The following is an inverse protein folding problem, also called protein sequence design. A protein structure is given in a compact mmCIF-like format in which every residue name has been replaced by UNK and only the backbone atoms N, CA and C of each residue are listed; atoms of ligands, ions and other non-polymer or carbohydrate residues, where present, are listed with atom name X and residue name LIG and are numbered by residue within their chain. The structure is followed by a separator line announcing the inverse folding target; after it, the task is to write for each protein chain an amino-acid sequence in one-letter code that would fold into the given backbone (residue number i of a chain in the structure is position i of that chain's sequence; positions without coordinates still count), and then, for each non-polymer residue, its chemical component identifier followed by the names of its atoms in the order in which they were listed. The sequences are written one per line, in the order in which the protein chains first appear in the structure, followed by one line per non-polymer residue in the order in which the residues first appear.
data_IF_662176092586
#
_entry.id   IF_662176092586
#
_cell.length_a   1.000
_cell.length_b   1.000
_cell.length_c   1.000
_cell.angle_alpha   90.00
_cell.angle_beta   90.00
_cell.angle_gamma   90.00
#
_symmetry.space_group_name_H-M   'P 1'
#
loop_
_entity.id
_entity.type
_entity.pdbx_description
1 polymer ?
#
# COMPACT_ATOMS: atom_id res chain seq x y z
N UNK A 1 30.10 -6.18 -1.01
CA UNK A 1 28.85 -6.44 -1.55
C UNK A 1 28.10 -5.27 -1.90
N UNK A 2 28.37 -4.92 -3.46
CA UNK A 2 27.61 -3.53 -3.56
C UNK A 2 26.10 -3.31 -3.16
N UNK A 3 25.67 -3.00 -2.28
CA UNK A 3 24.63 -2.45 -1.82
C UNK A 3 23.56 -2.22 -2.39
N UNK A 4 22.61 -3.14 -3.48
CA UNK A 4 22.10 -2.31 -4.33
C UNK A 4 20.74 -1.44 -4.15
N UNK A 5 20.98 -0.03 -4.16
CA UNK A 5 20.36 1.10 -3.39
C UNK A 5 19.25 1.08 -4.28
N UNK A 6 18.22 0.13 -3.96
CA UNK A 6 17.25 0.43 -4.89
C UNK A 6 16.40 1.84 -4.46
N UNK A 7 16.96 2.92 -6.39
CA UNK A 7 16.34 4.49 -5.79
C UNK A 7 15.38 4.74 -6.77
N UNK A 8 14.07 3.95 -6.88
CA UNK A 8 13.04 4.70 -7.55
C UNK A 8 12.18 5.15 -6.51
N UNK A 9 11.98 6.74 -6.11
CA UNK A 9 11.05 7.23 -5.03
C UNK A 9 10.06 7.17 -5.76
N UNK A 10 9.35 7.38 -6.57
CA UNK A 10 8.14 7.44 -7.56
C UNK A 10 7.42 5.75 -7.81
N UNK A 11 6.77 5.08 -6.76
CA UNK A 11 6.28 3.90 -6.86
C UNK A 11 5.28 4.03 -7.82
N UNK A 12 4.50 4.62 -7.38
CA UNK A 12 2.97 5.29 -7.68
C UNK A 12 3.02 6.71 -7.89
N UNK A 13 3.22 7.06 -9.22
CA UNK A 13 3.26 8.60 -9.36
C UNK A 13 2.11 9.19 -9.01
N UNK A 14 0.75 8.48 -9.31
CA UNK A 14 -0.39 8.90 -9.45
C UNK A 14 -0.62 9.07 -7.75
N UNK A 15 -1.04 8.56 -7.17
CA UNK A 15 -1.05 8.31 -5.76
C UNK A 15 -0.15 9.74 -5.05
N UNK A 16 1.19 9.53 -5.22
CA UNK A 16 2.12 10.09 -4.76
C UNK A 16 1.76 11.66 -4.63
N UNK A 17 1.32 12.02 -6.56
CA UNK A 17 1.29 13.50 -6.86
C UNK A 17 -0.18 14.19 -6.47
N UNK A 18 -1.02 13.04 -6.24
CA UNK A 18 -2.58 13.03 -5.44
C UNK A 18 -2.40 13.78 -4.37
N UNK A 19 -1.45 12.69 -3.65
CA UNK A 19 -1.23 13.24 -2.15
C UNK A 19 -0.77 14.63 -1.76
N UNK A 20 0.48 14.20 -2.83
CA UNK A 20 0.73 16.02 -2.33
C UNK A 20 0.21 17.37 -2.58
N UNK A 21 -0.53 17.52 -4.30
CA UNK A 21 -1.78 18.57 -4.24
C UNK A 21 -2.50 18.51 -3.11
N UNK A 22 -3.26 17.50 -2.67
CA UNK A 22 -4.19 17.66 -1.88
C UNK A 22 -3.81 18.35 -0.27
N UNK A 23 -2.51 17.78 0.56
CA UNK A 23 -1.86 18.51 0.87
C UNK A 23 -1.61 20.02 1.02
N UNK A 24 -0.82 20.06 -0.19
CA UNK A 24 -0.61 21.55 -0.81
C UNK A 24 -1.61 22.42 -1.01
N UNK A 25 -2.84 22.16 -1.53
CA UNK A 25 -3.98 22.80 -1.79
C UNK A 25 -4.98 22.85 -0.21
N UNK A 26 -4.73 21.99 0.49
CA UNK A 26 -5.30 22.39 2.17
C UNK A 26 -4.35 23.46 2.78
N UNK A 27 -2.91 23.39 2.54
CA UNK A 27 -1.97 24.40 3.32
C UNK A 27 -2.36 25.56 2.74
N UNK A 28 -2.38 25.53 1.10
CA UNK A 28 -2.81 27.21 0.55
C UNK A 28 -3.78 27.62 0.71
N UNK A 29 -5.07 26.83 1.07
CA UNK A 29 -6.47 27.63 1.60
C UNK A 29 -6.36 28.17 2.79
N UNK A 30 -5.62 27.22 3.69
CA UNK A 30 -5.48 27.77 5.52
C UNK A 30 -4.43 29.16 5.50
N UNK A 31 -3.46 29.21 4.45
CA UNK A 31 -2.29 30.30 4.46
C UNK A 31 -3.32 31.53 3.67
N UNK A 32 -4.15 31.59 3.25
CA UNK A 32 -4.97 32.31 2.24
C UNK A 32 -5.79 33.35 3.32
N UNK A 33 -6.27 33.24 4.46
CA UNK A 33 -6.81 33.69 5.74
C UNK A 33 -5.51 34.77 5.86
N UNK A 34 -4.36 34.69 6.10
CA UNK A 34 -3.67 36.12 6.45
C UNK A 34 -3.31 37.29 5.82
N UNK A 35 -3.20 37.20 4.61
CA UNK A 35 -3.17 38.21 3.65
C UNK A 35 -4.28 39.46 4.03
N UNK A 36 -5.90 39.08 3.99
CA UNK A 36 -6.68 39.30 4.54
C UNK A 36 -6.80 39.96 5.73
N UNK A 37 -6.51 39.04 6.59
CA UNK A 37 -6.18 39.57 8.15
C UNK A 37 -5.24 40.95 8.20
N UNK A 38 -4.03 40.90 7.65
CA UNK A 38 -3.21 42.02 7.17
C UNK A 38 -3.64 43.13 7.00
N UNK A 39 -4.22 42.88 5.57
CA UNK A 39 -5.46 44.51 5.20
C UNK A 39 -6.13 44.89 5.63
N UNK A 40 -6.99 44.52 5.96
CA UNK A 40 -7.55 44.85 7.61
C UNK A 40 -7.37 45.86 8.85
N UNK A 41 -6.10 44.81 9.42
CA UNK A 41 -5.27 45.49 10.41
C UNK A 41 -4.71 46.54 9.87
N UNK A 42 -3.93 46.77 8.87
CA UNK A 42 -3.40 48.25 8.16
C UNK A 42 -4.40 49.30 8.11
N UNK A 43 -5.36 48.64 7.48
CA UNK A 43 -6.18 49.89 7.01
C UNK A 43 -6.87 50.42 8.40
N UNK A 44 -6.92 49.67 9.29
CA UNK A 44 -7.39 50.13 10.74
C UNK A 44 -6.43 51.13 11.09
N UNK A 45 -5.25 50.57 10.92
CA UNK A 45 -3.80 51.31 11.54
C UNK A 45 -3.93 53.00 10.50
N UNK A 46 -4.49 52.87 9.15
CA UNK A 46 -3.95 54.15 8.79
C UNK A 46 -5.24 55.11 9.24
N UNK A 47 -5.81 54.70 9.25
CA UNK A 47 -7.66 55.29 9.60
C UNK A 47 -7.30 55.87 10.97
N UNK A 48 -6.51 55.80 11.83
CA UNK A 48 -5.95 56.32 12.98
C UNK A 48 -4.53 56.99 13.17
N UNK A 49 -3.94 56.80 11.85
CA UNK A 49 -3.02 57.62 11.27
C UNK A 49 -2.39 58.42 10.09
N UNK A 50 -3.51 59.23 9.74
CA UNK A 50 -3.44 59.21 8.05
C UNK A 50 -2.44 59.78 7.51
N UNK A 51 -1.53 60.73 8.33
CA UNK A 51 -0.27 61.57 8.12
C UNK A 51 0.31 60.20 7.71
N UNK A 52 0.74 58.76 7.88
CA UNK A 52 1.66 58.14 7.74
C UNK A 52 1.05 57.11 6.88
N UNK A 53 -0.12 57.44 5.92
CA UNK A 53 -0.77 56.39 5.54
C UNK A 53 0.01 55.92 4.05
N UNK A 54 1.04 56.37 3.88
CA UNK A 54 1.64 55.94 2.44
C UNK A 54 2.49 55.41 3.38
N UNK A 55 3.50 55.15 4.22
CA UNK A 55 4.42 54.45 4.97
C UNK A 55 3.77 53.45 5.19
N UNK A 56 2.50 52.98 5.65
CA UNK A 56 1.71 51.63 6.24
C UNK A 56 0.90 51.17 4.80
N UNK A 57 0.89 51.88 3.82
CA UNK A 57 0.82 51.18 2.60
C UNK A 57 2.13 50.83 2.07
N UNK A 58 3.07 51.31 1.72
CA UNK A 58 4.17 50.42 1.30
C UNK A 58 4.69 49.60 1.91
N UNK A 59 4.47 49.12 3.67
CA UNK A 59 4.86 48.07 4.72
C UNK A 59 4.27 47.27 4.54
N UNK A 60 2.77 47.07 4.74
CA UNK A 60 2.06 46.18 3.64
C UNK A 60 1.90 45.60 2.65
N UNK A 61 2.35 46.41 1.66
CA UNK A 61 2.94 45.75 0.48
C UNK A 61 4.12 45.01 0.40
N UNK A 62 4.94 45.45 1.38
CA UNK A 62 5.92 44.29 0.99
C UNK A 62 5.88 43.05 2.31
N UNK A 63 5.12 43.60 3.14
CA UNK A 63 4.78 42.24 4.04
C UNK A 63 4.28 41.19 3.47
N UNK A 64 3.08 42.00 2.69
CA UNK A 64 2.30 40.77 1.53
C UNK A 64 3.16 39.97 0.70
N UNK A 65 4.17 40.98 0.23
CA UNK A 65 5.27 40.21 -1.24
C UNK A 65 5.98 39.17 -0.15
N UNK A 66 6.69 39.35 0.59
CA UNK A 66 7.15 38.43 1.38
C UNK A 66 6.49 37.37 1.58
N UNK A 67 5.70 37.63 2.36
CA UNK A 67 4.86 36.34 2.69
C UNK A 67 4.25 35.69 1.85
N UNK A 68 3.96 36.26 0.90
CA UNK A 68 3.76 35.38 -0.38
C UNK A 68 5.00 34.73 -1.04
N UNK A 69 5.92 34.97 -0.62
CA UNK A 69 7.33 34.48 -1.38
C UNK A 69 7.91 33.36 -0.57
N UNK A 70 7.48 33.77 0.74
CA UNK A 70 7.81 32.70 2.13
C UNK A 70 7.18 31.49 1.96
N UNK A 71 5.88 31.81 1.25
CA UNK A 71 4.57 30.78 1.30
C UNK A 71 4.82 30.04 -0.25
N UNK A 72 5.22 30.24 -0.99
CA UNK A 72 5.73 29.46 -2.13
C UNK A 72 7.05 28.70 -2.14
N UNK A 73 7.94 29.20 -0.99
CA UNK A 73 8.70 28.47 -0.83
C UNK A 73 8.84 27.37 -0.13
N UNK A 74 7.87 27.74 0.90
CA UNK A 74 7.23 26.49 1.88
C UNK A 74 6.45 25.70 0.99
N UNK A 75 5.65 25.73 0.42
CA UNK A 75 4.64 24.95 -0.44
C UNK A 75 5.40 24.25 -1.01
N UNK A 76 6.93 24.47 -2.26
CA UNK A 76 7.16 23.75 -2.90
C UNK A 76 8.23 22.76 -1.89
N UNK A 77 8.51 23.13 -0.65
CA UNK A 77 9.03 22.50 0.10
C UNK A 77 8.33 21.22 0.78
N UNK A 78 6.81 21.96 0.85
CA UNK A 78 6.02 20.68 1.16
C UNK A 78 5.79 19.99 0.23
N UNK A 79 5.04 20.23 -0.73
CA UNK A 79 5.04 19.10 -1.80
C UNK A 79 6.63 18.24 -2.05
N UNK A 80 7.38 18.46 -2.25
CA UNK A 80 8.73 17.49 -2.23
C UNK A 80 8.92 16.73 -1.01
N UNK A 81 8.47 17.09 0.45
CA UNK A 81 8.03 16.27 1.30
C UNK A 81 7.32 15.73 1.63
N UNK A 82 6.22 15.94 0.96
CA UNK A 82 4.85 15.23 0.70
C UNK A 82 5.08 13.95 0.01
N UNK A 83 5.72 13.99 -1.24
CA UNK A 83 6.18 13.20 -2.20
C UNK A 83 6.74 11.51 -1.17
N UNK A 84 7.95 12.79 -0.23
CA UNK A 84 9.11 12.31 0.64
C UNK A 84 7.85 10.92 1.56
N UNK A 85 7.04 11.57 2.05
CA UNK A 85 5.94 10.71 3.57
C UNK A 85 5.07 9.75 2.75
N UNK A 86 5.00 10.01 1.31
CA UNK A 86 3.69 9.16 0.99
C UNK A 86 4.44 8.11 -0.64
N UNK A 87 6.07 7.74 -0.46
CA UNK A 87 6.75 6.84 -0.81
C UNK A 87 6.82 5.66 0.58
N UNK A 88 6.77 6.09 1.55
CA UNK A 88 6.65 5.06 2.80
C UNK A 88 5.35 3.89 2.58
N UNK A 89 4.03 4.83 2.03
CA UNK A 89 2.72 4.66 1.80
C UNK A 89 3.12 3.40 0.90
N UNK A 90 3.41 4.25 -0.45
CA UNK A 90 2.83 3.58 -1.72
C UNK A 90 3.63 2.56 -2.11
N UNK A 91 4.98 1.89 -1.23
CA UNK A 91 5.76 0.83 -1.87
C UNK A 91 5.47 0.00 -1.04
N UNK A 92 4.95 -0.35 0.36
CA UNK A 92 4.42 -1.68 0.87
C UNK A 92 3.18 -1.84 -0.35
N UNK A 93 2.48 -0.76 -0.57
CA UNK A 93 1.06 -1.23 -1.01
C UNK A 93 1.24 -1.56 -2.81
N UNK A 94 2.10 -1.17 -3.25
CA UNK A 94 2.85 -1.85 -4.77
C UNK A 94 3.15 -3.01 -4.37
N UNK A 95 4.11 -3.70 -3.45
CA UNK A 95 4.84 -4.94 -2.70
C UNK A 95 3.53 -5.62 -2.21
N UNK A 96 2.24 -5.66 -1.91
CA UNK A 96 1.13 -6.30 -1.75
C UNK A 96 0.42 -6.92 -3.38
N UNK A 97 -0.06 -5.83 -3.94
CA UNK A 97 -0.69 -6.01 -4.95
C UNK A 97 0.49 -7.23 -6.28
N UNK A 98 1.88 -6.78 -6.27
CA UNK A 98 2.96 -7.62 -6.85
C UNK A 98 2.56 -9.11 -6.37
N UNK A 99 2.77 -8.91 -4.78
CA UNK A 99 2.46 -10.33 -3.89
C UNK A 99 1.08 -10.96 -4.53
N UNK A 100 0.02 -10.15 -4.51
CA UNK A 100 -1.26 -11.01 -5.22
C UNK A 100 -1.28 -11.22 -6.39
N UNK A 101 -0.64 -10.68 -7.45
CA UNK A 101 -0.86 -10.82 -8.67
C UNK A 101 0.68 -11.89 -8.58
N UNK A 102 1.74 -12.23 -8.20
CA UNK A 102 2.35 -13.25 -8.37
C UNK A 102 1.66 -14.25 -8.20
N UNK A 103 0.84 -14.57 -6.40
CA UNK A 103 -0.04 -15.61 -6.59
C UNK A 103 -0.85 -16.01 -7.42
N UNK A 104 -1.81 -15.29 -7.93
CA UNK A 104 -2.85 -15.37 -9.18
C UNK A 104 -2.18 -16.07 -9.98
N UNK A 105 -0.81 -15.69 -10.31
CA UNK A 105 -0.26 -16.62 -12.05
C UNK A 105 0.41 -17.65 -12.07
N UNK A 106 0.22 -18.48 -10.60
CA UNK A 106 0.82 -19.59 -9.75
C UNK A 106 1.97 -19.83 -9.48
N UNK A 107 2.51 -18.36 -8.80
CA UNK A 107 3.65 -18.38 -8.26
C UNK A 107 3.79 -18.65 -7.11
N UNK A 108 4.95 -19.46 -6.35
CA UNK A 108 4.75 -19.34 -5.02
C UNK A 108 4.62 -18.52 -4.08
N UNK A 109 3.62 -18.90 -3.13
CA UNK A 109 3.34 -18.25 -1.93
C UNK A 109 4.47 -18.29 -1.03
N UNK A 110 4.54 -17.13 -0.86
CA UNK A 110 5.49 -16.72 0.17
C UNK A 110 5.46 -15.38 1.05
N UNK A 111 6.04 -15.47 2.39
CA UNK A 111 6.30 -14.25 2.80
C UNK A 111 6.14 -12.99 2.42
N UNK A 112 6.02 -11.94 2.92
CA UNK A 112 6.10 -10.42 2.65
C UNK A 112 6.30 -10.03 3.78
N UNK A 113 7.48 -8.58 3.46
CA UNK A 113 7.85 -8.10 4.57
C UNK A 113 8.06 -6.69 4.15
N UNK A 114 7.59 -5.26 4.78
CA UNK A 114 8.17 -4.12 4.69
C UNK A 114 9.50 -3.68 5.15
N UNK A 115 9.59 -2.63 5.11
CA UNK A 115 11.20 -1.69 5.39
C UNK A 115 10.91 -1.03 6.37
N UNK A 116 11.66 -1.20 7.65
CA UNK A 116 11.80 -0.39 8.66
C UNK A 116 11.44 1.12 8.25
N UNK A 117 9.73 1.22 9.29
CA UNK A 117 9.61 2.95 9.17
C UNK A 117 8.89 3.23 7.88
N UNK A 118 8.21 2.26 7.22
CA UNK A 118 7.01 2.31 5.91
C UNK A 118 5.89 1.59 7.03
N UNK A 119 5.19 2.25 6.33
CA UNK A 119 3.62 1.87 7.21
C UNK A 119 2.92 0.94 6.80
N UNK A 120 1.98 0.72 7.73
CA UNK A 120 0.98 -0.80 7.78
C UNK A 120 1.88 -1.94 7.62
N UNK A 121 2.59 -2.24 8.62
CA UNK A 121 3.46 -3.64 9.08
C UNK A 121 2.47 -4.80 9.07
N UNK A 122 1.20 -4.20 9.85
CA UNK A 122 0.03 -5.41 10.23
C UNK A 122 -0.06 -5.82 9.53
N UNK A 123 0.02 -4.96 8.03
CA UNK A 123 -0.84 -5.67 6.61
C UNK A 123 -0.11 -7.05 5.84
N UNK A 124 1.54 -6.57 6.26
CA UNK A 124 1.96 -7.54 6.01
C UNK A 124 1.95 -9.13 6.79
N UNK A 125 2.34 -8.73 8.15
CA UNK A 125 1.93 -9.76 9.14
C UNK A 125 0.62 -10.58 8.40
N UNK A 126 -0.83 -9.67 8.74
CA UNK A 126 -2.22 -10.76 7.93
C UNK A 126 -2.21 -11.24 6.84
N UNK A 127 -1.16 -10.39 6.16
CA UNK A 127 -1.19 -11.33 4.67
C UNK A 127 -0.44 -12.49 4.72
N UNK A 128 0.78 -12.74 5.61
CA UNK A 128 1.32 -14.21 5.69
C UNK A 128 0.97 -15.11 6.98
N UNK A 129 -0.18 -14.68 7.60
CA UNK A 129 -0.81 -15.76 8.69
C UNK A 129 -2.55 -15.94 7.49
N UNK A 130 -2.42 -14.99 6.78
CA UNK A 130 -3.67 -15.62 5.55
C UNK A 130 -2.54 -16.82 5.15
N UNK A 131 -1.92 -16.40 4.18
CA UNK A 131 -1.19 -17.18 3.52
C UNK A 131 -0.67 -18.49 4.10
N UNK A 132 -0.61 -18.58 5.69
CA UNK A 132 -0.20 -19.57 6.43
C UNK A 132 -1.42 -20.46 7.06
N UNK A 133 -2.70 -19.37 6.98
CA UNK A 133 -3.52 -20.49 7.05
C UNK A 133 -4.39 -21.60 5.73
N UNK A 134 -4.19 -20.99 4.26
CA UNK A 134 -4.48 -21.80 3.34
C UNK A 134 -3.10 -23.00 3.26
N UNK A 135 -2.10 -22.71 3.68
CA UNK A 135 -1.41 -23.80 3.08
C UNK A 135 -1.40 -24.35 3.98
N UNK A 136 -1.60 -24.41 5.21
CA UNK A 136 -1.95 -25.69 6.59
C UNK A 136 -3.28 -26.47 5.25
N UNK A 137 -4.42 -25.77 5.98
CA UNK A 137 -5.35 -26.08 4.95
C UNK A 137 -5.65 -27.04 3.86
N UNK A 138 -4.64 -27.21 3.48
CA UNK A 138 -4.58 -27.64 2.18
C UNK A 138 -3.48 -28.95 2.60
N UNK A 139 -2.58 -29.09 3.50
CA UNK A 139 -1.62 -29.90 3.64
C UNK A 139 -3.11 -30.89 4.24
N UNK A 140 -3.83 -30.31 5.27
CA UNK A 140 -4.71 -31.08 6.20
C UNK A 140 -5.66 -31.87 5.17
N UNK A 141 -6.36 -31.28 3.85
CA UNK A 141 -6.94 -31.50 2.83
C UNK A 141 -6.36 -32.83 2.38
N UNK A 142 -4.95 -32.79 1.88
CA UNK A 142 -3.52 -33.41 1.33
C UNK A 142 -3.56 -35.01 2.25
N UNK A 143 -3.63 -34.99 3.35
CA UNK A 143 -3.56 -35.82 4.01
C UNK A 143 -5.33 -36.58 4.72
N UNK A 144 -5.77 -35.42 4.41
CA UNK A 144 -7.33 -36.87 4.32
C UNK A 144 -7.43 -37.50 3.08
N UNK A 145 -7.12 -36.99 1.78
CA UNK A 145 -7.10 -37.10 0.74
C UNK A 145 -5.72 -38.74 0.61
N UNK A 146 -5.07 -38.72 1.06
CA UNK A 146 -4.18 -40.25 1.46
C UNK A 146 -5.21 -41.24 2.02
N UNK A 147 -5.52 -40.73 3.48
CA UNK A 147 -6.31 -41.53 3.85
C UNK A 147 -7.49 -42.28 3.37
N UNK A 148 -8.03 -41.74 2.82
CA UNK A 148 -9.24 -41.85 1.48
C UNK A 148 -8.38 -42.84 0.28
N UNK A 149 -7.95 -42.24 0.20
CA UNK A 149 -7.11 -43.04 -0.81
C UNK A 149 -6.92 -44.58 -0.53
N UNK A 150 -5.80 -44.41 0.75
CA UNK A 150 -6.10 -46.06 1.99
C UNK A 150 -7.26 -46.75 1.67
N UNK A 151 -7.95 -46.08 2.47
CA UNK A 151 -9.40 -47.03 2.87
C UNK A 151 -9.88 -47.42 0.89
N UNK A 152 -9.75 -46.79 0.03
CA UNK A 152 -10.06 -47.24 -1.38
C UNK A 152 -9.60 -48.35 -1.57
N UNK A 153 -8.28 -48.54 -1.53
CA UNK A 153 -7.40 -49.26 -1.55
C UNK A 153 -7.38 -50.68 -0.64
N UNK A 154 -7.81 -50.57 0.56
CA UNK A 154 -8.25 -51.42 1.33
C UNK A 154 -10.00 -52.06 0.98
N UNK A 155 -10.75 -51.43 0.32
CA UNK A 155 -11.82 -51.81 0.24
C UNK A 155 -11.86 -52.90 -1.15
N UNK A 156 -10.96 -52.40 -1.82
CA UNK A 156 -10.88 -53.13 -3.63
C UNK A 156 -10.67 -55.01 -3.59
N UNK A 157 -9.67 -54.51 -2.16
CA UNK A 157 -9.13 -56.42 -1.57
C UNK A 157 -10.55 -56.87 -1.49
N UNK A 158 -11.41 -56.41 -0.75
CA UNK A 158 -12.63 -57.12 -0.10
C UNK A 158 -14.16 -57.14 -0.81
N UNK A 159 -14.20 -56.07 -1.89
CA UNK A 159 -15.51 -56.02 -2.76
C UNK A 159 -15.35 -57.47 -3.81
N UNK A 160 -16.57 -57.40 -4.36
CA UNK A 160 -16.73 -58.07 -5.73
C UNK A 160 -16.15 -58.06 -6.79
N UNK A 161 -15.56 -58.69 -7.64
CA UNK A 161 -15.15 -58.61 -9.28
C UNK A 161 -15.94 -57.10 -9.73
N UNK A 162 -16.97 -57.25 -9.89
CA UNK A 162 -17.87 -56.68 -10.93
C UNK A 162 -17.44 -55.16 -10.27
N UNK A 163 -17.28 -54.71 -8.77
CA UNK A 163 -16.73 -53.31 -8.40
C UNK A 163 -15.40 -53.08 -8.55
N UNK A 164 -14.68 -53.79 -8.94
CA UNK A 164 -13.10 -53.47 -8.45
C UNK A 164 -12.64 -52.05 -9.96
N UNK A 165 -13.64 -52.46 -11.02
CA UNK A 165 -13.38 -51.34 -12.27
C UNK A 165 -13.44 -50.32 -11.46
N UNK A 166 -14.62 -49.92 -10.91
CA UNK A 166 -14.98 -48.47 -10.38
C UNK A 166 -13.98 -48.19 -9.30
N UNK A 167 -13.25 -48.75 -8.51
CA UNK A 167 -12.75 -48.50 -7.15
C UNK A 167 -11.39 -47.96 -8.26
N UNK A 168 -10.79 -48.81 -9.14
CA UNK A 168 -9.87 -48.16 -9.68
C UNK A 168 -9.40 -47.08 -10.48
N UNK A 169 -10.66 -46.58 -11.04
CA UNK A 169 -11.26 -45.44 -11.33
C UNK A 169 -10.92 -44.09 -10.26
N UNK A 170 -11.73 -44.90 -9.53
CA UNK A 170 -11.78 -43.59 -8.11
C UNK A 170 -10.14 -43.36 -7.50
N UNK A 171 -9.23 -44.60 -7.64
CA UNK A 171 -7.77 -44.53 -7.16
C UNK A 171 -6.84 -44.00 -8.54
N UNK A 172 -7.48 -43.54 -9.29
CA UNK A 172 -7.04 -43.10 -10.22
C UNK A 172 -7.17 -41.33 -10.34
N UNK A 173 -8.32 -41.03 -9.92
CA UNK A 173 -8.62 -39.70 -10.22
C UNK A 173 -8.20 -39.29 -8.60
N UNK A 174 -8.13 -39.70 -7.58
CA UNK A 174 -7.60 -39.82 -6.70
C UNK A 174 -5.82 -39.39 -6.69
N UNK A 175 -5.15 -40.14 -6.98
CA UNK A 175 -3.95 -40.00 -7.51
C UNK A 175 -2.93 -38.96 -8.24
N UNK A 176 -4.39 -38.88 -8.99
CA UNK A 176 -4.32 -37.50 -10.44
C UNK A 176 -4.01 -36.31 -9.47
N UNK A 177 -4.70 -35.82 -8.25
CA UNK A 177 -5.67 -34.76 -7.09
C UNK A 177 -3.98 -34.64 -5.93
N UNK A 178 -3.37 -36.34 -5.95
CA UNK A 178 -2.13 -36.04 -4.59
C UNK A 178 -0.98 -35.79 -6.05
N UNK A 179 -1.09 -35.87 -6.98
CA UNK A 179 -0.10 -35.99 -8.27
C UNK A 179 0.27 -34.05 -8.52
N UNK A 180 -0.70 -33.18 -8.20
CA UNK A 180 -1.14 -32.09 -8.71
C UNK A 180 -0.78 -31.28 -7.37
N UNK A 181 -1.44 -31.71 -6.22
CA UNK A 181 -0.70 -30.88 -4.87
C UNK A 181 1.05 -31.09 -4.68
N UNK A 182 1.45 -31.98 -4.83
CA UNK A 182 2.88 -32.48 -4.51
C UNK A 182 4.06 -31.59 -4.88
N UNK A 183 3.82 -30.56 -6.70
CA UNK A 183 4.52 -29.92 -7.10
C UNK A 183 4.58 -28.80 -7.04
N UNK A 184 3.68 -28.17 -6.11
CA UNK A 184 3.45 -26.88 -5.64
C UNK A 184 3.43 -26.49 -4.18
#
# INVERSE_FOLDING_TARGET
MAKYKRSIFLINPKFQYKFSFIVCSFTLLATLIYPFIIVDLFDYIIGQSPENAQSFIDTRNELIGLMVLISCVFLAFLFLFSIFLSHKIAGPMYKVTKHLQSIRQGGEVRDIYFRDGDYFQEIADEINETNNYFINQRLDDFTYLEEVSSYIANLALVVPEDKRPVLAEIQSNLSKILSRNKED
#
